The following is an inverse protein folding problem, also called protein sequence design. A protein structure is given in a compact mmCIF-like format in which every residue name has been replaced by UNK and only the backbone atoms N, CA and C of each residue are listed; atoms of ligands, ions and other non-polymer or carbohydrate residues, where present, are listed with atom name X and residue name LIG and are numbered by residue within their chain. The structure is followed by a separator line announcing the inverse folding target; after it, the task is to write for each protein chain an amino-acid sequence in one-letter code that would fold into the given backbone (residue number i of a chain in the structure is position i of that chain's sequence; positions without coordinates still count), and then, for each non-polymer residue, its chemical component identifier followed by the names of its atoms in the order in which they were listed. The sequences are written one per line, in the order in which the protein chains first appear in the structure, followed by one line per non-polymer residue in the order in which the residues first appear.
data_IF_047608557996
#
_entry.id   IF_047608557996
#
_cell.length_a   1.000
_cell.length_b   1.000
_cell.length_c   1.000
_cell.angle_alpha   90.00
_cell.angle_beta   90.00
_cell.angle_gamma   90.00
#
_symmetry.space_group_name_H-M   'P 1'
#
loop_
_entity.id
_entity.type
_entity.pdbx_description
1 polymer ?
#
# COMPACT_ATOMS: atom_id res chain seq x y z
N UNK A 1 5.97 0.68 22.62
CA UNK A 1 6.02 1.40 21.29
C UNK A 1 7.20 1.77 20.65
N UNK A 2 7.85 0.70 20.17
CA UNK A 2 9.05 0.75 18.99
C UNK A 2 8.89 0.37 17.55
N UNK A 3 7.50 -0.39 17.32
CA UNK A 3 7.19 -0.54 16.01
C UNK A 3 6.97 0.73 14.81
N UNK A 4 6.71 1.59 15.37
CA UNK A 4 5.81 2.97 14.69
C UNK A 4 7.43 3.40 13.74
N UNK A 5 8.44 3.11 14.35
CA UNK A 5 9.78 3.56 13.45
C UNK A 5 10.52 2.84 12.32
N UNK A 6 10.08 1.42 12.31
CA UNK A 6 10.81 0.57 10.79
C UNK A 6 9.89 1.31 9.58
N UNK A 7 8.49 1.48 9.83
CA UNK A 7 7.77 2.45 8.81
C UNK A 7 8.19 3.50 7.94
N UNK A 8 8.29 4.51 9.05
CA UNK A 8 8.80 5.44 8.62
C UNK A 8 9.47 6.12 7.43
N UNK A 9 10.86 5.20 6.97
CA UNK A 9 11.16 5.06 5.99
C UNK A 9 10.96 4.49 4.77
N UNK A 10 9.96 3.89 4.79
CA UNK A 10 9.33 3.17 3.82
C UNK A 10 8.52 3.98 3.07
N UNK A 11 7.51 4.86 4.40
CA UNK A 11 6.79 5.96 3.98
C UNK A 11 7.12 6.80 2.84
N UNK A 12 8.75 7.38 3.14
CA UNK A 12 9.02 8.19 2.33
C UNK A 12 9.88 7.49 1.17
N UNK A 13 9.70 6.84 1.31
CA UNK A 13 10.72 6.09 0.00
C UNK A 13 10.13 6.51 -1.57
N UNK A 14 10.58 6.60 -2.18
CA UNK A 14 10.48 7.30 -3.49
C UNK A 14 9.81 5.48 -4.69
N UNK A 15 10.14 4.19 -4.09
CA UNK A 15 9.88 2.84 -4.42
C UNK A 15 8.41 2.82 -3.82
N UNK A 16 7.63 2.43 -4.73
CA UNK A 16 6.23 1.65 -4.01
C UNK A 16 6.23 0.47 -2.90
N UNK A 17 5.56 1.03 -2.04
CA UNK A 17 5.58 0.05 -0.80
C UNK A 17 4.16 -0.36 -0.41
N UNK A 18 3.66 -1.54 -0.03
CA UNK A 18 2.31 -2.14 0.06
C UNK A 18 2.78 -2.97 1.59
N UNK A 19 1.73 -2.68 1.81
CA UNK A 19 1.49 -3.87 3.12
C UNK A 19 0.50 -4.93 3.24
N UNK A 20 0.69 -6.08 3.35
CA UNK A 20 -1.06 -6.83 2.97
C UNK A 20 -1.14 -7.40 4.58
N UNK A 21 -2.71 -7.77 5.01
CA UNK A 21 -2.97 -9.14 5.72
C UNK A 21 -2.90 -10.03 5.31
N UNK A 22 -3.34 -11.26 6.34
CA UNK A 22 -3.36 -12.78 6.34
C UNK A 22 -4.21 -13.26 4.94
N UNK A 23 -4.65 -12.53 5.04
CA UNK A 23 -5.71 -12.48 3.77
C UNK A 23 -5.39 -11.74 2.14
N UNK A 24 -4.40 -11.04 2.40
CA UNK A 24 -4.24 -10.40 0.81
C UNK A 24 -4.72 -9.14 0.67
N UNK A 25 -5.31 -8.55 1.92
CA UNK A 25 -5.83 -7.22 1.56
C UNK A 25 -5.08 -6.29 2.25
N UNK A 26 -5.38 -5.17 1.22
CA UNK A 26 -3.94 -4.12 1.23
C UNK A 26 -4.21 -3.36 2.86
N UNK A 27 -3.17 -3.23 3.49
CA UNK A 27 -3.58 -2.53 4.90
C UNK A 27 -2.98 -1.12 4.74
N UNK A 28 -2.03 -1.31 4.21
CA UNK A 28 -0.86 -0.42 4.18
C UNK A 28 -0.48 0.45 3.01
N UNK A 29 -0.30 1.68 2.18
CA UNK A 29 0.65 1.85 0.88
C UNK A 29 1.17 2.96 1.18
N UNK A 30 2.10 3.33 0.60
CA UNK A 30 3.13 4.57 0.43
C UNK A 30 2.60 5.34 -1.08
N UNK A 31 2.93 6.99 -0.77
CA UNK A 31 2.44 7.56 -1.73
C UNK A 31 2.83 7.11 -3.69
N UNK A 32 4.01 6.87 -3.37
CA UNK A 32 4.86 5.99 -4.51
C UNK A 32 3.99 5.25 -4.76
N UNK A 33 3.56 4.33 -4.63
CA UNK A 33 2.62 3.18 -4.89
C UNK A 33 1.05 3.70 -5.59
N UNK A 34 0.40 4.73 -5.01
CA UNK A 34 -0.82 5.09 -5.22
C UNK A 34 -0.41 6.21 -6.39
N UNK A 35 0.72 7.15 -6.72
CA UNK A 35 0.91 7.58 -7.95
C UNK A 35 1.58 6.56 -9.31
N UNK A 36 2.08 5.59 -8.65
CA UNK A 36 2.30 4.50 -9.66
C UNK A 36 0.91 3.52 -10.35
N UNK A 37 0.20 3.34 -9.41
CA UNK A 37 -0.77 2.75 -10.00
C UNK A 37 -2.05 3.45 -10.52
N UNK A 38 -1.97 4.78 -9.71
CA UNK A 38 -3.23 5.71 -10.29
C UNK A 38 -4.57 5.37 -9.26
N UNK A 39 -4.03 5.03 -8.19
CA UNK A 39 -5.31 4.94 -7.01
C UNK A 39 -5.53 5.72 -6.19
N UNK A 40 -6.35 6.25 -5.57
CA UNK A 40 -6.54 6.76 -4.14
C UNK A 40 -6.66 5.94 -2.96
N UNK A 41 -5.83 5.93 -2.35
CA UNK A 41 -5.46 5.35 -0.66
C UNK A 41 -6.93 4.85 -0.50
N UNK A 42 -8.09 5.55 -0.24
CA UNK A 42 -9.26 5.28 0.08
C UNK A 42 -10.40 3.87 -1.09
N UNK A 43 -9.74 3.81 -2.23
CA UNK A 43 -9.97 3.01 -2.58
C UNK A 43 -9.50 1.64 -2.41
N UNK A 44 -7.97 1.66 -1.98
CA UNK A 44 -7.17 0.40 -1.81
C UNK A 44 -7.50 -0.45 -0.43
N UNK A 45 -7.15 0.15 0.17
CA UNK A 45 -7.33 -0.20 1.59
C UNK A 45 -8.26 -0.62 1.98
N UNK A 46 -8.05 -1.86 2.47
CA UNK A 46 -9.15 -3.35 2.44
C UNK A 46 -9.44 -4.12 1.46
N UNK A 47 -9.16 -3.98 -0.06
CA UNK A 47 -9.42 -4.65 -1.24
C UNK A 47 -8.28 -5.97 -1.11
N UNK A 48 -8.46 -6.78 -1.89
CA UNK A 48 -7.59 -7.27 -2.32
C UNK A 48 -6.74 -6.82 -3.22
N UNK A 49 -5.36 -7.23 -3.00
CA UNK A 49 -4.28 -7.06 -3.89
C UNK A 49 -4.35 -7.21 -5.42
N UNK A 50 -5.22 -8.69 -6.06
CA UNK A 50 -5.01 -9.10 -6.90
C UNK A 50 -6.78 -8.15 -7.35
N UNK A 51 -7.38 -7.85 -7.04
CA UNK A 51 -8.55 -7.27 -7.81
C UNK A 51 -7.82 -5.66 -8.01
N UNK A 52 -7.19 -5.11 -7.56
CA UNK A 52 -6.01 -3.72 -7.82
C UNK A 52 -5.36 -3.74 -8.89
N UNK A 53 -4.63 -5.05 -9.52
CA UNK A 53 -4.08 -5.01 -10.40
C UNK A 53 -5.06 -5.63 -11.64
N UNK A 54 -6.13 -6.18 -11.76
CA UNK A 54 -6.88 -6.96 -12.60
C UNK A 54 -7.79 -5.76 -13.44
N UNK A 55 -7.83 -4.32 -13.20
CA UNK A 55 -8.82 -3.70 -13.62
C UNK A 55 -7.84 -3.07 -15.03
N UNK A 56 -7.81 -4.21 -16.39
CA UNK A 56 -7.14 -3.82 -17.57
C UNK A 56 -8.42 -3.05 -18.60
#
# INVERSE_FOLDING_TARGET
MKEKSIFTPFMMSLHPYQSLDEEGRIIHVNKAWLDALGYSHEEVIGRYLTEVKNRE
#
